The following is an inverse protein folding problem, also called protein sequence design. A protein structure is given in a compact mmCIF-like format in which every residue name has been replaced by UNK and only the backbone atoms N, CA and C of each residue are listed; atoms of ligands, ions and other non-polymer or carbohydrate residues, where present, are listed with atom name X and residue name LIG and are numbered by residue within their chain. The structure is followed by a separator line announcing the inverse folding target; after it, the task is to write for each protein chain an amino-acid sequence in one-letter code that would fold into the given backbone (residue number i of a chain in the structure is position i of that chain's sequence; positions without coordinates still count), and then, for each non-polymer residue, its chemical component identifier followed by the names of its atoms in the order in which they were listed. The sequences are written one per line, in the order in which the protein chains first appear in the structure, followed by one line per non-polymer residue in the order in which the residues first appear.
data_IF_283143120691
#
_entry.id   IF_283143120691
#
_cell.length_a   1.000
_cell.length_b   1.000
_cell.length_c   1.000
_cell.angle_alpha   90.00
_cell.angle_beta   90.00
_cell.angle_gamma   90.00
#
_symmetry.space_group_name_H-M   'P 1'
#
loop_
_entity.id
_entity.type
_entity.pdbx_description
1 polymer ?
#
# COMPACT_ATOMS: atom_id res chain seq x y z
N UNK A 1 9.85 21.91 3.41
CA UNK A 1 10.13 21.93 4.17
C UNK A 1 11.53 20.99 4.79
N UNK A 2 12.35 22.03 4.22
CA UNK A 2 14.18 21.75 4.45
C UNK A 2 14.20 20.89 6.29
N UNK A 3 14.96 20.32 5.94
CA UNK A 3 15.57 19.20 7.21
C UNK A 3 14.47 18.14 8.09
N UNK A 4 13.49 18.22 7.18
CA UNK A 4 12.43 17.22 7.98
C UNK A 4 12.99 15.67 7.58
N UNK A 5 12.90 14.53 8.40
CA UNK A 5 12.47 13.20 7.98
C UNK A 5 11.11 13.05 7.05
N UNK A 6 11.48 12.57 6.03
CA UNK A 6 10.34 11.82 5.48
C UNK A 6 10.32 10.66 4.05
N UNK A 7 9.15 10.26 4.18
CA UNK A 7 9.33 8.79 3.00
C UNK A 7 9.97 8.83 2.33
N UNK A 8 10.14 10.31 1.51
CA UNK A 8 11.02 10.84 0.24
C UNK A 8 12.32 10.31 0.20
N UNK A 9 12.88 9.41 0.47
CA UNK A 9 13.73 8.87 0.77
C UNK A 9 15.16 8.94 0.14
N UNK A 10 15.13 9.94 -0.87
CA UNK A 10 16.44 9.82 -2.01
C UNK A 10 17.94 10.60 -1.62
N UNK A 11 18.23 10.95 -0.44
CA UNK A 11 19.00 11.55 0.18
C UNK A 11 19.67 12.26 -1.00
N UNK A 12 19.00 13.14 -1.74
CA UNK A 12 19.39 13.82 -2.57
C UNK A 12 19.87 15.13 -1.96
N UNK A 13 21.21 15.29 -1.73
CA UNK A 13 22.03 16.82 -1.44
C UNK A 13 22.67 16.62 -0.06
N UNK A 14 23.57 17.80 0.21
CA UNK A 14 23.73 17.90 1.84
C UNK A 14 22.70 18.38 3.15
N UNK A 15 21.52 18.31 2.95
CA UNK A 15 20.77 19.12 3.45
C UNK A 15 19.48 17.82 3.54
N UNK A 16 19.44 16.98 2.84
CA UNK A 16 18.12 16.33 2.65
C UNK A 16 18.37 14.76 3.68
N UNK A 17 17.78 14.80 4.71
CA UNK A 17 17.45 13.33 5.45
C UNK A 17 16.99 12.81 4.05
N UNK A 18 16.78 11.10 4.58
CA UNK A 18 16.35 10.12 3.44
C UNK A 18 16.90 9.15 3.07
N UNK A 19 17.87 8.41 4.02
CA UNK A 19 18.50 7.30 4.21
C UNK A 19 17.88 6.56 4.69
N UNK A 20 18.78 4.69 5.08
CA UNK A 20 17.68 3.79 5.33
C UNK A 20 17.68 3.98 6.92
N UNK A 21 18.83 4.78 7.43
CA UNK A 21 18.66 4.60 8.78
C UNK A 21 17.81 5.77 9.07
N UNK A 22 17.30 6.90 8.44
CA UNK A 22 16.29 7.38 8.66
C UNK A 22 14.50 6.66 8.96
N UNK A 23 14.45 5.62 8.07
CA UNK A 23 13.46 4.82 7.94
C UNK A 23 13.59 4.05 9.41
N UNK A 24 14.45 3.35 9.31
CA UNK A 24 14.74 2.56 10.54
C UNK A 24 14.48 2.83 12.28
N UNK A 25 15.23 4.77 12.13
CA UNK A 25 15.16 5.20 13.50
C UNK A 25 14.43 6.29 13.57
N UNK A 26 13.64 6.88 12.66
CA UNK A 26 12.54 7.35 12.97
C UNK A 26 11.10 7.12 12.24
N UNK A 27 10.98 7.02 11.15
CA UNK A 27 9.73 6.81 10.33
C UNK A 27 9.05 5.48 9.95
N UNK A 28 9.80 4.30 10.59
CA UNK A 28 9.28 3.03 11.01
C UNK A 28 8.56 2.85 12.30
N UNK A 29 9.58 3.42 13.15
CA UNK A 29 9.35 3.31 14.47
C UNK A 29 7.33 4.06 15.13
N UNK A 30 7.46 5.31 14.45
CA UNK A 30 6.62 6.26 14.20
C UNK A 30 5.17 5.60 13.82
N UNK A 31 5.31 5.12 12.24
CA UNK A 31 4.61 4.15 11.78
C UNK A 31 3.76 3.20 12.74
N UNK A 32 4.73 2.15 12.81
CA UNK A 32 4.25 0.58 13.62
C UNK A 32 3.56 1.44 14.71
N UNK A 33 3.88 2.54 15.81
CA UNK A 33 3.39 2.66 16.56
C UNK A 33 1.99 3.62 16.92
N UNK A 34 2.04 4.29 15.41
CA UNK A 34 0.63 5.17 15.28
C UNK A 34 -0.46 4.01 14.28
N UNK A 35 0.05 2.93 13.87
CA UNK A 35 -0.54 1.74 13.16
C UNK A 35 -1.31 0.68 14.93
N UNK A 36 -0.33 0.68 15.46
CA UNK A 36 -0.65 -0.11 16.60
C UNK A 36 -1.98 0.60 17.15
N UNK A 37 -1.37 1.70 16.76
CA UNK A 37 -2.22 2.59 18.11
C UNK A 37 -4.25 2.74 17.70
N UNK A 38 -3.92 3.04 16.05
CA UNK A 38 -5.10 3.39 15.41
C UNK A 38 -5.70 1.91 15.56
N UNK A 39 -5.21 0.36 15.18
CA UNK A 39 -5.88 -0.95 14.86
C UNK A 39 -6.60 -0.94 16.22
N UNK A 40 -5.69 -0.83 17.64
CA UNK A 40 -6.35 -1.16 18.95
C UNK A 40 -7.44 0.22 19.11
N UNK A 41 -7.59 1.11 19.14
CA UNK A 41 -8.66 2.06 19.13
C UNK A 41 -9.42 1.56 18.20
N UNK A 42 -9.44 0.90 16.77
CA UNK A 42 -10.65 0.73 16.11
C UNK A 42 -11.60 -0.44 17.08
N UNK A 43 -10.48 -1.16 17.71
CA UNK A 43 -11.11 -2.80 18.11
C UNK A 43 -11.78 -2.50 19.44
N UNK A 44 -10.73 -1.88 20.04
CA UNK A 44 -11.42 -0.93 21.86
C UNK A 44 -12.94 -0.75 21.57
N UNK A 45 -13.29 0.18 20.43
CA UNK A 45 -14.51 0.83 20.30
C UNK A 45 -15.33 0.15 19.29
N UNK A 46 -15.35 -1.12 19.17
CA UNK A 46 -15.91 -2.03 18.52
C UNK A 46 -16.01 -1.44 16.48
N UNK A 47 -15.59 -0.70 16.29
CA UNK A 47 -15.41 -0.12 14.52
C UNK A 47 -14.82 -1.21 13.93
N UNK A 48 -13.83 -2.15 14.40
CA UNK A 48 -12.67 -3.26 13.78
C UNK A 48 -13.38 -3.76 12.77
N UNK A 49 -14.73 -4.08 12.47
CA UNK A 49 -15.55 -5.35 11.50
C UNK A 49 -16.09 -4.38 10.12
N UNK A 50 -16.49 -2.97 10.55
CA UNK A 50 -16.95 -1.89 10.13
C UNK A 50 -15.55 -1.13 9.21
N UNK A 51 -15.34 -1.14 9.65
CA UNK A 51 -13.68 -0.24 8.90
C UNK A 51 -12.52 -1.32 8.18
N UNK A 52 -12.21 -0.90 7.02
CA UNK A 52 -10.92 -1.43 6.19
C UNK A 52 -10.11 -0.25 6.67
N UNK A 53 -8.60 -0.79 7.04
CA UNK A 53 -7.25 0.07 7.05
C UNK A 53 -6.64 -0.35 5.98
N UNK A 54 -5.81 0.51 4.80
CA UNK A 54 -5.32 0.48 3.77
C UNK A 54 -4.14 1.07 4.23
N UNK A 55 -2.59 0.66 4.22
CA UNK A 55 -1.77 1.25 3.79
C UNK A 55 -1.17 0.99 2.86
N UNK A 56 -0.43 2.04 2.12
CA UNK A 56 -0.08 1.83 0.76
C UNK A 56 1.46 3.25 0.10
N UNK A 57 2.31 3.13 -0.15
CA UNK A 57 2.61 4.23 -1.21
C UNK A 57 1.90 4.02 -2.74
N UNK A 58 2.36 4.50 -3.17
CA UNK A 58 2.33 5.11 -4.77
C UNK A 58 3.22 4.60 -5.48
N UNK A 59 4.22 4.03 -5.09
CA UNK A 59 4.72 2.90 -5.51
C UNK A 59 6.11 2.84 -4.50
N UNK A 60 7.26 1.83 -4.88
CA UNK A 60 8.17 0.95 -4.70
C UNK A 60 9.41 2.34 -4.42
N UNK A 61 10.32 1.50 -3.88
CA UNK A 61 11.63 2.01 -3.48
C UNK A 61 12.54 1.10 -4.47
N UNK A 62 13.72 1.34 -5.54
CA UNK A 62 15.23 1.01 -5.69
C UNK A 62 15.93 0.40 -5.15
N UNK A 63 15.74 -1.47 -5.58
CA UNK A 63 16.77 -2.60 -4.76
C UNK A 63 17.97 -2.15 -4.21
N UNK A 64 18.34 -1.16 -5.23
CA UNK A 64 20.08 -1.03 -4.77
C UNK A 64 19.76 0.57 -4.05
N UNK A 65 21.08 1.10 -3.35
CA UNK A 65 20.93 2.58 -2.79
C UNK A 65 21.67 3.34 -4.10
N UNK A 66 21.18 4.31 -3.81
CA UNK A 66 21.97 5.50 -5.01
C UNK A 66 23.49 5.75 -3.96
N UNK A 67 24.08 6.92 -4.91
CA UNK A 67 25.36 7.57 -4.66
C UNK A 67 25.29 7.87 -2.85
N UNK A 68 24.09 8.86 -2.38
CA UNK A 68 23.66 9.54 -1.44
C UNK A 68 23.44 8.35 -0.32
N UNK A 69 23.11 7.17 -0.60
CA UNK A 69 22.32 6.18 0.68
C UNK A 69 21.14 6.14 0.88
N UNK A 70 20.21 6.88 -0.42
CA UNK A 70 18.52 6.64 -0.12
C UNK A 70 18.57 5.85 -1.32
N UNK A 71 17.20 6.09 -1.64
CA UNK A 71 16.04 5.13 -2.89
C UNK A 71 15.61 5.50 -3.71
N UNK A 72 15.61 5.58 -4.95
CA UNK A 72 15.05 6.34 -5.89
C UNK A 72 14.03 5.37 -6.43
N UNK A 73 12.66 6.19 -6.48
CA UNK A 73 11.59 5.29 -7.63
C UNK A 73 11.43 4.40 -7.70
N UNK A 74 10.91 3.21 -7.26
CA UNK A 74 10.59 1.92 -8.54
C UNK A 74 9.13 1.15 -8.27
N UNK A 75 8.94 1.72 -9.27
CA UNK A 75 7.93 0.75 -10.03
C UNK A 75 7.67 -0.75 -10.57
N UNK A 76 9.22 -1.36 -10.00
CA UNK A 76 8.92 -3.07 -9.95
C UNK A 76 7.93 -3.46 -9.29
N UNK A 77 8.27 -3.54 -8.13
CA UNK A 77 7.74 -3.90 -6.87
C UNK A 77 7.59 -3.13 -5.56
N UNK A 78 6.28 -3.32 -5.02
CA UNK A 78 5.85 -2.82 -4.09
C UNK A 78 5.22 -3.33 -2.56
N UNK A 79 4.70 -3.07 -1.62
CA UNK A 79 3.85 -3.76 -0.48
C UNK A 79 2.75 -2.66 -0.44
N UNK A 80 1.53 -3.30 -0.38
CA UNK A 80 0.70 -2.39 1.15
C UNK A 80 0.12 -3.75 2.22
N UNK A 81 -0.30 -2.84 2.90
CA UNK A 81 -1.41 -3.59 4.22
C UNK A 81 -2.45 -3.38 4.02
N UNK A 82 -3.51 -4.18 4.36
CA UNK A 82 -4.98 -4.72 4.73
C UNK A 82 -4.93 -4.82 5.94
N UNK A 83 -5.59 -4.21 6.89
CA UNK A 83 -6.57 -4.71 7.99
C UNK A 83 -7.84 -4.32 8.15
N UNK A 84 -7.97 -4.70 9.21
CA UNK A 84 -9.73 -4.94 10.03
C UNK A 84 -10.68 -5.26 8.94
N UNK A 85 -12.07 -4.66 9.06
CA UNK A 85 -12.98 -5.23 8.31
C UNK A 85 -13.38 -6.86 8.06
N UNK A 86 -13.66 -7.47 6.99
CA UNK A 86 -13.43 -9.01 6.44
C UNK A 86 -12.31 -9.43 6.00
N UNK A 87 -11.29 -8.45 6.46
CA UNK A 87 -9.79 -9.08 5.48
C UNK A 87 -9.33 -10.00 6.11
N UNK A 88 -9.30 -11.30 5.69
CA UNK A 88 -8.28 -12.33 6.53
C UNK A 88 -7.10 -12.02 7.20
N UNK A 89 -6.70 -11.94 8.03
CA UNK A 89 -5.61 -11.95 8.86
C UNK A 89 -4.43 -12.75 8.48
N UNK A 90 -3.54 -12.27 8.90
CA UNK A 90 -2.19 -13.15 9.08
C UNK A 90 -1.43 -13.54 7.78
N UNK A 91 -2.05 -13.61 6.21
CA UNK A 91 -1.71 -13.59 4.91
C UNK A 91 -0.57 -12.52 4.46
N UNK A 92 0.69 -12.86 3.78
CA UNK A 92 0.85 -12.41 2.59
C UNK A 92 0.65 -12.97 1.32
N UNK A 93 0.80 -12.46 0.43
CA UNK A 93 -0.18 -12.70 -0.68
C UNK A 93 1.36 -11.83 -1.78
N UNK A 94 1.69 -12.66 -2.75
CA UNK A 94 2.30 -12.23 -3.39
C UNK A 94 4.35 -12.29 -3.03
N UNK A 95 5.60 -12.57 -3.72
CA UNK A 95 6.45 -12.70 -3.56
C UNK A 95 7.43 -12.08 -4.31
N UNK A 96 8.62 -11.47 -3.88
CA UNK A 96 9.69 -10.66 -5.04
C UNK A 96 10.58 -11.87 -5.67
N UNK A 97 11.61 -11.21 -6.25
CA UNK A 97 13.30 -12.33 -6.31
C UNK A 97 13.67 -11.91 -5.51
N UNK A 98 14.98 -12.29 -5.64
CA UNK A 98 15.79 -12.43 -4.07
C UNK A 98 16.42 -11.11 -3.80
N UNK A 99 16.36 -10.28 -4.72
CA UNK A 99 16.44 -8.74 -4.86
C UNK A 99 15.75 -7.81 -4.68
N UNK A 100 14.60 -7.92 -4.58
CA UNK A 100 13.62 -7.65 -4.32
C UNK A 100 13.07 -6.68 -5.82
N UNK A 101 13.02 -6.62 -6.42
CA UNK A 101 13.26 -5.96 -7.84
C UNK A 101 12.24 -6.40 -8.79
N UNK A 102 11.39 -7.28 -8.88
CA UNK A 102 10.41 -7.64 -9.94
C UNK A 102 9.69 -8.77 -8.93
N UNK A 103 8.14 -8.52 -8.84
CA UNK A 103 7.14 -8.91 -8.28
C UNK A 103 7.44 -10.49 -9.44
N UNK A 104 7.55 -11.88 -8.67
CA UNK A 104 8.19 -13.37 -9.06
C UNK A 104 6.58 -14.33 -8.93
N UNK A 105 5.61 -14.24 -7.83
CA UNK A 105 4.66 -15.18 -6.84
C UNK A 105 3.07 -14.07 -6.97
N UNK A 106 1.88 -14.53 -7.51
CA UNK A 106 1.08 -13.91 -7.25
C UNK A 106 0.89 -12.35 -7.00
N UNK A 107 1.15 -11.63 -7.87
CA UNK A 107 1.40 -10.12 -8.61
C UNK A 107 -0.35 -9.84 -8.07
N UNK A 108 -0.07 -8.52 -7.20
CA UNK A 108 -1.12 -7.82 -7.44
C UNK A 108 -0.97 -6.40 -7.90
N UNK A 109 -2.16 -6.18 -8.96
CA UNK A 109 -1.41 -4.58 -9.29
C UNK A 109 -2.60 -3.22 -9.10
N UNK A 110 -2.26 -2.02 -9.02
CA UNK A 110 -3.10 -0.94 -8.48
C UNK A 110 -4.58 -1.28 -8.50
N UNK A 111 -4.96 -1.41 -10.01
CA UNK A 111 -6.19 -2.11 -10.28
C UNK A 111 -7.26 -3.52 -9.37
N UNK A 112 -6.26 -3.90 -9.30
CA UNK A 112 -6.91 -5.57 -8.55
C UNK A 112 -7.24 -5.04 -6.86
N UNK A 113 -6.13 -4.07 -6.60
CA UNK A 113 -6.41 -3.64 -5.19
C UNK A 113 -7.30 -2.74 -4.71
N UNK A 114 -7.21 -2.13 -5.55
CA UNK A 114 -8.75 -0.89 -5.95
C UNK A 114 -9.75 -1.40 -5.82
N UNK A 115 -10.18 -2.65 -7.00
CA UNK A 115 -11.38 -3.30 -7.11
C UNK A 115 -11.66 -4.51 -5.57
N UNK A 116 -10.49 -4.62 -4.75
CA UNK A 116 -10.83 -5.35 -3.91
C UNK A 116 -10.60 -4.15 -2.77
N UNK A 117 -10.79 -3.03 -2.80
CA UNK A 117 -11.26 -2.12 -1.77
C UNK A 117 -12.88 -1.99 -1.97
N UNK A 118 -12.95 -1.27 -3.47
CA UNK A 118 -14.53 -1.21 -3.59
C UNK A 118 -15.33 -2.43 -3.06
N UNK A 119 -14.63 -4.10 -3.13
CA UNK A 119 -15.56 -5.05 -2.74
C UNK A 119 -15.86 -5.10 -1.58
N UNK A 120 -14.95 -4.62 -0.74
CA UNK A 120 -15.42 -4.67 1.04
C UNK A 120 -15.83 -3.35 1.54
N UNK A 121 -16.11 -2.33 0.64
CA UNK A 121 -17.06 -1.45 0.20
C UNK A 121 -18.90 -2.03 -0.27
N UNK A 122 -18.59 -3.26 -0.55
CA UNK A 122 -20.23 -3.56 -0.67
C UNK A 122 -20.38 -2.89 -2.45
N UNK A 123 -19.63 -2.58 -3.28
CA UNK A 123 -19.22 -1.89 -4.49
C UNK A 123 -19.26 -2.82 -5.83
N UNK A 124 -19.68 -2.75 -6.31
CA UNK A 124 -19.47 -4.26 -7.84
C UNK A 124 -18.19 -3.19 -8.57
N UNK A 125 -17.20 -3.68 -8.23
CA UNK A 125 -16.07 -2.83 -9.51
C UNK A 125 -16.58 -2.90 -10.70
N UNK A 126 -17.38 -3.41 -11.51
CA UNK A 126 -17.60 -4.19 -12.36
C UNK A 126 -18.79 -3.21 -13.29
N UNK A 127 -19.41 -2.49 -11.97
CA UNK A 127 -20.67 -1.62 -12.20
C UNK A 127 -20.32 -0.58 -13.29
N UNK A 128 -21.24 -0.78 -14.26
CA UNK A 128 -21.00 0.58 -15.40
C UNK A 128 -21.20 1.92 -14.88
N UNK A 129 -20.44 2.82 -15.23
CA UNK A 129 -20.20 4.00 -15.14
C UNK A 129 -20.82 4.27 -16.68
N UNK A 130 -21.98 5.67 -16.65
CA UNK A 130 -22.56 6.28 -17.95
C UNK A 130 -21.48 7.24 -18.01
N UNK A 131 -20.98 7.64 -19.13
CA UNK A 131 -19.47 8.84 -19.36
C UNK A 131 -20.21 9.77 -20.06
N UNK A 132 -19.99 11.03 -20.21
CA UNK A 132 -20.54 12.19 -20.97
C UNK A 132 -20.64 12.37 -22.29
N UNK A 133 -20.35 10.77 -23.07
CA UNK A 133 -20.94 11.11 -24.45
C UNK A 133 -21.81 10.29 -24.56
N UNK A 134 -22.44 9.15 -23.63
CA UNK A 134 -23.47 8.50 -23.20
C UNK A 134 -22.98 6.64 -23.66
N UNK A 135 -21.70 6.76 -23.72
CA UNK A 135 -20.99 5.43 -23.17
C UNK A 135 -20.49 5.00 -22.02
N UNK A 136 -20.60 3.82 -22.30
CA UNK A 136 -20.71 2.95 -20.48
C UNK A 136 -19.56 2.47 -20.36
N UNK A 137 -18.69 2.03 -19.35
CA UNK A 137 -17.30 2.06 -18.99
C UNK A 137 -17.69 1.31 -17.77
N UNK A 138 -17.00 -0.19 -17.47
CA UNK A 138 -16.93 -0.45 -15.69
C UNK A 138 -16.32 0.22 -14.55
N UNK A 139 -16.79 0.36 -14.27
CA UNK A 139 -15.75 1.27 -12.98
C UNK A 139 -14.54 1.08 -12.63
N UNK A 140 -14.04 -0.05 -12.26
CA UNK A 140 -12.42 -0.72 -13.05
C UNK A 140 -12.73 -1.72 -13.16
N UNK A 141 -11.66 -1.73 -14.42
CA UNK A 141 -11.39 -3.02 -15.31
C UNK A 141 -10.35 -4.10 -14.63
N UNK A 142 -10.69 -4.86 -13.18
CA UNK A 142 -9.84 -5.37 -12.67
C UNK A 142 -10.51 -6.36 -11.98
N UNK A 143 -10.34 -7.48 -11.52
CA UNK A 143 -10.86 -8.72 -10.05
C UNK A 143 -10.49 -8.26 -9.22
N UNK A 144 -11.28 -8.22 -8.10
CA UNK A 144 -10.69 -7.85 -6.44
C UNK A 144 -9.62 -9.10 -6.66
N UNK A 145 -9.27 -9.44 -5.57
CA UNK A 145 -7.46 -10.05 -5.02
C UNK A 145 -8.86 -10.98 -3.66
N UNK A 146 -9.16 -12.38 -4.76
CA UNK A 146 -9.81 -13.11 -3.80
C UNK A 146 -9.51 -13.54 -2.54
N UNK A 147 -8.35 -13.47 -2.06
CA UNK A 147 -7.75 -13.90 -1.17
C UNK A 147 -8.00 -12.92 0.21
N UNK A 148 -7.77 -11.86 -0.29
CA UNK A 148 -8.07 -11.09 0.73
C UNK A 148 -9.69 -10.55 0.65
N UNK A 149 -10.52 -11.08 0.23
CA UNK A 149 -11.89 -11.59 0.85
C UNK A 149 -12.65 -12.18 0.95
N UNK A 150 -13.18 -11.76 2.30
CA UNK A 150 -13.94 -13.30 3.69
C UNK A 150 -15.20 -13.79 2.19
N UNK A 151 -15.09 -14.93 2.71
CA UNK A 151 -16.32 -16.01 1.82
C UNK A 151 -17.68 -15.50 2.56
#
# INVERSE_FOLDING_TARGET
LHGQVTWDAHAAGEAAPGTLFDYRDTLCPQFDQATAALLDDLEGRGLWEDTLVVASGEFGRTPKLNAGGGRDHWTGAWSAMLAGGAVPGGQVIGATDANAGTVTDAPVDPAELTATVYRHLGIDPRMELVVEDGSTMPLIEADPVEALISA
#
